data_IF_154659547158
#
_entry.id   IF_154659547158
#
_cell.length_a   1.000
_cell.length_b   1.000
_cell.length_c   1.000
_cell.angle_alpha   90.00
_cell.angle_beta   90.00
_cell.angle_gamma   90.00
#
_symmetry.space_group_name_H-M   'P 1'
#
loop_
_entity.id
_entity.type
_entity.pdbx_description
1 polymer ?
#
# COMPACT_ATOMS: atom_id res chain seq x y z
N UNK A 1 2.69 5.84 -34.61
CA UNK A 1 2.24 4.29 -34.00
C UNK A 1 1.64 5.02 -32.92
N UNK A 2 0.65 4.85 -32.30
CA UNK A 2 -0.19 4.80 -30.98
C UNK A 2 0.76 4.05 -30.15
N UNK A 3 1.37 4.93 -29.24
CA UNK A 3 1.64 3.97 -28.23
C UNK A 3 1.07 3.88 -27.12
N UNK A 4 0.70 2.60 -26.59
CA UNK A 4 -0.23 2.41 -25.60
C UNK A 4 0.20 2.11 -24.60
N UNK A 5 -0.44 2.73 -23.09
CA UNK A 5 0.09 2.79 -21.88
C UNK A 5 -0.82 1.21 -21.21
N UNK A 6 -0.31 0.49 -20.94
CA UNK A 6 -0.46 -0.93 -19.90
C UNK A 6 -0.29 -0.73 -18.76
N UNK A 7 -1.15 -1.25 -18.07
CA UNK A 7 -0.67 -2.03 -16.27
C UNK A 7 -0.66 -3.35 -15.94
N UNK A 8 0.59 -3.58 -15.55
CA UNK A 8 0.32 -5.24 -15.18
C UNK A 8 0.14 -5.45 -13.39
N UNK A 9 -0.42 -6.22 -13.09
CA UNK A 9 -0.76 -6.71 -11.83
C UNK A 9 -0.42 -7.82 -11.19
N UNK A 10 0.80 -7.99 -10.40
CA UNK A 10 1.60 -9.75 -10.26
C UNK A 10 1.04 -9.79 -8.74
N UNK A 11 0.73 -11.19 -8.50
CA UNK A 11 0.97 -11.60 -7.10
C UNK A 11 1.34 -13.57 -7.74
N UNK A 12 2.56 -13.43 -6.97
CA UNK A 12 3.06 -14.80 -7.20
C UNK A 12 3.03 -15.12 -8.24
N UNK A 13 2.55 -16.38 -9.07
CA UNK A 13 2.62 -16.75 -10.90
C UNK A 13 1.48 -16.05 -11.11
N UNK A 14 0.30 -15.54 -10.83
CA UNK A 14 -0.91 -14.79 -11.05
C UNK A 14 -0.25 -13.31 -11.90
N UNK A 15 -0.59 -12.94 -13.38
CA UNK A 15 -0.82 -11.74 -13.96
C UNK A 15 -1.85 -11.64 -14.14
N UNK A 16 -2.50 -10.26 -14.20
CA UNK A 16 -3.58 -9.77 -15.00
C UNK A 16 -3.19 -8.49 -15.39
N UNK A 17 -3.35 -8.21 -16.84
CA UNK A 17 -2.84 -6.95 -17.41
C UNK A 17 -4.23 -5.67 -17.79
N UNK A 18 -4.04 -4.33 -18.30
CA UNK A 18 -5.05 -3.67 -18.74
C UNK A 18 -4.37 -2.66 -19.44
N UNK A 19 -4.75 -2.44 -20.49
CA UNK A 19 -4.44 -1.25 -21.21
C UNK A 19 -5.32 0.26 -20.65
N UNK A 20 -4.86 1.15 -21.16
CA UNK A 20 -5.24 2.58 -20.74
C UNK A 20 -6.26 2.90 -21.22
N UNK A 21 -7.72 3.66 -21.07
CA UNK A 21 -8.67 3.35 -21.49
C UNK A 21 -8.70 4.04 -22.60
N UNK A 22 -9.30 4.12 -24.10
CA UNK A 22 -9.42 5.26 -24.82
C UNK A 22 -10.36 5.79 -24.92
N UNK A 23 -9.92 7.64 -24.89
CA UNK A 23 -11.08 8.67 -25.12
C UNK A 23 -12.50 7.97 -25.37
N UNK A 24 -13.55 8.10 -24.82
CA UNK A 24 -15.06 7.65 -25.22
C UNK A 24 -14.86 6.38 -25.16
N UNK A 25 -14.12 5.47 -25.31
CA UNK A 25 -14.72 4.27 -24.77
C UNK A 25 -15.78 3.90 -23.40
N UNK A 26 -17.03 2.99 -23.98
CA UNK A 26 -17.50 2.62 -23.22
C UNK A 26 -17.18 2.15 -21.73
N UNK A 27 -17.68 2.43 -20.53
CA UNK A 27 -17.04 1.93 -19.50
C UNK A 27 -17.90 0.59 -18.80
N UNK A 28 -16.54 -0.53 -18.83
CA UNK A 28 -17.39 -2.01 -18.28
C UNK A 28 -17.54 -1.74 -16.75
N UNK A 29 -18.68 -1.97 -16.47
CA UNK A 29 -19.44 -2.17 -14.67
C UNK A 29 -19.46 -3.33 -14.37
N UNK A 30 -18.31 -3.37 -13.44
CA UNK A 30 -18.39 -4.58 -12.47
C UNK A 30 -19.83 -4.38 -11.58
N UNK A 31 -20.23 -5.41 -10.78
CA UNK A 31 -20.70 -5.30 -9.97
C UNK A 31 -20.66 -4.57 -8.52
N UNK A 32 -21.40 -3.33 -8.38
CA UNK A 32 -21.20 -2.80 -7.17
C UNK A 32 -20.66 -1.07 -7.35
N UNK A 33 -19.72 -1.03 -7.96
CA UNK A 33 -19.38 0.08 -8.62
C UNK A 33 -20.35 1.32 -9.29
N UNK A 34 -20.52 2.65 -8.49
CA UNK A 34 -21.06 3.75 -9.36
C UNK A 34 -20.67 3.81 -10.52
N UNK A 35 -21.10 4.57 -11.69
CA UNK A 35 -20.88 5.34 -13.05
C UNK A 35 -19.77 5.92 -13.02
N UNK A 36 -19.82 7.10 -11.62
CA UNK A 36 -18.97 8.57 -11.23
C UNK A 36 -17.25 7.46 -11.18
N UNK A 37 -17.41 6.21 -10.20
CA UNK A 37 -16.39 5.60 -9.87
C UNK A 37 -15.66 4.96 -10.80
N UNK A 38 -16.09 4.80 -11.89
CA UNK A 38 -15.78 3.61 -13.03
C UNK A 38 -15.12 4.96 -14.36
N UNK A 39 -15.88 6.13 -14.06
CA UNK A 39 -15.42 7.13 -15.37
C UNK A 39 -13.75 7.68 -14.90
N UNK A 40 -13.59 8.10 -13.81
CA UNK A 40 -12.14 8.28 -13.21
C UNK A 40 -10.91 7.31 -13.23
N UNK A 41 -11.25 6.61 -13.54
CA UNK A 41 -10.44 5.01 -13.77
C UNK A 41 -9.58 5.11 -15.28
N UNK A 42 -8.67 5.28 -15.23
CA UNK A 42 -7.50 5.61 -16.25
C UNK A 42 -7.55 4.15 -17.28
N UNK A 43 -7.37 2.86 -16.14
CA UNK A 43 -7.52 1.55 -16.71
C UNK A 43 -8.69 0.69 -16.13
N UNK A 44 -8.97 -0.32 -17.24
CA UNK A 44 -9.96 -1.11 -16.73
C UNK A 44 -9.78 -1.64 -15.31
N UNK A 45 -10.59 -2.59 -14.42
CA UNK A 45 -10.53 -3.00 -13.41
C UNK A 45 -9.78 -4.27 -13.57
N UNK A 46 -8.47 -4.42 -12.87
CA UNK A 46 -7.72 -5.79 -12.87
C UNK A 46 -8.18 -6.62 -11.71
N UNK A 47 -8.69 -7.85 -12.26
CA UNK A 47 -8.83 -9.21 -10.89
C UNK A 47 -7.57 -9.90 -11.02
N UNK A 48 -7.05 -9.87 -9.39
CA UNK A 48 -5.90 -10.76 -9.21
C UNK A 48 -6.64 -11.72 -8.21
N UNK A 49 -5.86 -12.91 -8.43
CA UNK A 49 -6.05 -14.31 -7.68
C UNK A 49 -4.71 -14.16 -6.98
N UNK A 50 -5.15 -14.44 -5.51
CA UNK A 50 -4.01 -14.73 -4.10
C UNK A 50 -4.07 -15.85 -3.60
N UNK A 51 -4.96 -16.96 -4.12
CA UNK A 51 -5.05 -17.91 -3.71
C UNK A 51 -4.03 -18.86 -3.55
N UNK A 52 -2.93 -18.62 -4.23
CA UNK A 52 -1.85 -19.42 -4.05
C UNK A 52 -0.18 -18.31 -3.86
N UNK A 53 -0.99 -17.99 -2.27
CA UNK A 53 -0.03 -16.80 -1.68
C UNK A 53 0.27 -17.32 -0.88
N UNK A 54 1.22 -17.32 0.08
CA UNK A 54 1.70 -18.01 1.45
C UNK A 54 1.59 -16.21 2.36
N UNK A 55 1.64 -16.51 3.51
CA UNK A 55 1.83 -15.05 4.10
C UNK A 55 2.60 -13.82 4.26
N UNK A 56 4.09 -14.18 2.88
CA UNK A 56 4.61 -12.60 2.61
C UNK A 56 4.20 -12.15 1.02
N UNK A 57 2.89 -12.84 0.33
CA UNK A 57 2.24 -11.61 -0.60
C UNK A 57 2.46 -10.70 -0.88
N UNK A 58 3.39 -10.37 -2.26
CA UNK A 58 3.49 -8.83 -2.60
C UNK A 58 2.89 -9.01 -3.79
N UNK A 59 2.02 -7.84 -3.97
CA UNK A 59 1.70 -6.92 -5.25
C UNK A 59 2.73 -6.46 -6.07
N UNK A 60 3.00 -6.64 -7.20
CA UNK A 60 3.85 -5.64 -8.36
C UNK A 60 3.12 -5.49 -9.15
N UNK A 61 3.28 -3.90 -9.09
CA UNK A 61 2.48 -3.32 -10.20
C UNK A 61 3.87 -2.84 -11.50
N UNK A 62 3.31 -2.94 -12.33
CA UNK A 62 4.13 -2.47 -13.59
C UNK A 62 3.45 -1.63 -14.62
N UNK A 63 4.12 -0.52 -15.05
CA UNK A 63 4.03 0.00 -16.35
C UNK A 63 4.61 0.06 -17.17
N UNK A 64 4.20 -0.25 -18.31
CA UNK A 64 4.33 -0.57 -19.66
C UNK A 64 4.41 0.70 -20.74
N UNK A 65 4.97 1.16 -21.71
CA UNK A 65 4.50 1.37 -22.60
C UNK A 65 4.63 0.80 -23.82
N UNK A 66 3.39 0.36 -24.87
CA UNK A 66 3.54 -0.99 -25.61
C UNK A 66 3.41 0.10 -26.70
N UNK A 67 4.36 -0.08 -27.54
CA UNK A 67 4.61 0.54 -29.11
C UNK A 67 3.75 -1.10 -29.99
N UNK A 68 3.77 -1.90 -29.60
CA UNK A 68 3.20 -3.65 -29.95
C UNK A 68 3.21 -4.74 -29.55
N UNK A 69 2.37 -5.61 -29.71
CA UNK A 69 2.32 -6.43 -28.95
C UNK A 69 3.42 -7.32 -28.74
N UNK A 70 4.73 -7.31 -29.31
CA UNK A 70 6.26 -7.96 -29.52
C UNK A 70 7.24 -6.87 -29.26
N UNK A 71 6.38 -5.40 -28.53
CA UNK A 71 7.35 -4.55 -28.13
C UNK A 71 6.73 -3.55 -26.97
N UNK A 72 6.99 -3.38 -25.81
CA UNK A 72 6.50 -3.15 -24.49
C UNK A 72 7.97 -3.29 -24.21
N UNK A 73 8.19 -1.79 -23.46
CA UNK A 73 9.51 -0.94 -22.43
C UNK A 73 8.26 -1.19 -21.39
N UNK A 74 9.46 -1.79 -19.94
CA UNK A 74 9.14 -0.92 -18.84
C UNK A 74 8.94 0.33 -18.74
N UNK A 75 8.35 1.32 -17.88
CA UNK A 75 8.14 2.50 -17.52
C UNK A 75 8.40 2.89 -16.19
N UNK A 76 7.73 1.56 -15.21
CA UNK A 76 8.53 1.52 -13.93
C UNK A 76 7.57 0.61 -13.44
N UNK A 77 7.93 0.45 -11.70
CA UNK A 77 7.19 -0.69 -11.20
C UNK A 77 6.97 -0.07 -9.95
N UNK A 78 6.11 -0.76 -9.17
CA UNK A 78 6.48 -0.87 -7.47
C UNK A 78 6.00 -2.36 -6.56
N UNK A 79 6.38 -2.23 -5.70
CA UNK A 79 6.17 -3.38 -4.72
C UNK A 79 5.41 -3.08 -3.89
N UNK A 80 4.35 -3.80 -3.14
CA UNK A 80 3.61 -3.37 -1.78
C UNK A 80 2.75 -4.79 -1.16
N UNK A 81 2.89 -4.54 0.01
CA UNK A 81 2.99 -5.54 1.22
C UNK A 81 1.58 -5.80 0.71
N UNK A 82 0.88 -7.09 0.04
CA UNK A 82 -0.53 -7.09 -0.18
C UNK A 82 -1.05 -7.28 1.61
N UNK A 83 -0.11 -8.51 2.28
CA UNK A 83 -0.66 -8.24 3.69
C UNK A 83 -1.12 -6.96 4.36
N UNK A 84 -0.59 -5.75 4.25
CA UNK A 84 -0.86 -4.54 4.64
C UNK A 84 -2.49 -3.99 3.92
N UNK A 85 -2.00 -3.98 2.45
CA UNK A 85 -3.38 -3.45 2.25
C UNK A 85 -4.80 -4.57 2.25
N UNK A 86 -4.51 -5.78 2.33
CA UNK A 86 -5.41 -6.70 2.68
C UNK A 86 -5.65 -6.90 4.35
N UNK A 87 -5.59 -5.98 5.03
CA UNK A 87 -5.87 -5.63 6.61
C UNK A 87 -6.77 -4.11 7.01
N UNK A 88 -7.56 -4.75 7.29
CA UNK A 88 -8.56 -3.45 7.16
C UNK A 88 -8.16 -2.63 8.31
N UNK A 89 -7.13 -2.74 9.54
CA UNK A 89 -6.20 -1.75 10.41
C UNK A 89 -5.19 -0.94 9.90
N UNK A 90 -4.95 -1.33 8.65
CA UNK A 90 -3.92 -0.35 8.18
C UNK A 90 -4.65 0.13 6.71
N UNK A 91 -5.30 -0.25 6.09
CA UNK A 91 -6.24 0.09 5.18
C UNK A 91 -7.23 -0.12 5.04
N UNK A 92 -8.42 1.00 4.83
CA UNK A 92 -10.04 0.94 4.70
C UNK A 92 -9.85 0.17 3.09
N UNK A 93 -11.30 -0.55 3.29
CA UNK A 93 -11.33 -1.13 2.01
C UNK A 93 -11.92 0.24 1.02
N UNK A 94 -11.52 0.29 -0.13
CA UNK A 94 -11.70 1.30 -1.42
C UNK A 94 -10.29 2.75 -1.10
N UNK A 95 -10.13 2.22 -0.06
CA UNK A 95 -9.02 3.74 0.03
C UNK A 95 -7.69 3.74 -1.23
N UNK A 96 -8.04 4.91 -1.44
CA UNK A 96 -6.86 5.49 -2.43
C UNK A 96 -5.45 4.79 -2.04
N UNK A 97 -4.73 4.13 -2.29
CA UNK A 97 -3.17 3.78 -1.97
C UNK A 97 -2.14 4.75 -3.10
N UNK A 98 -1.40 4.90 -2.25
CA UNK A 98 -0.28 5.66 -3.39
C UNK A 98 1.19 5.20 -2.84
N UNK A 99 2.04 4.91 -4.40
CA UNK A 99 3.15 4.31 -4.42
C UNK A 99 4.35 4.97 -5.52
N UNK A 100 5.34 5.13 -4.75
CA UNK A 100 6.53 5.54 -6.07
C UNK A 100 6.11 4.27 -6.86
N UNK A 101 6.37 5.23 -8.02
CA UNK A 101 6.65 4.49 -8.99
C UNK A 101 8.20 4.58 -9.95
N UNK A 102 9.00 3.48 -10.35
CA UNK A 102 10.50 3.33 -10.00
C UNK A 102 10.62 2.91 -11.39
N UNK A 103 11.53 3.46 -12.75
CA UNK A 103 12.11 2.67 -13.65
C UNK A 103 13.32 1.98 -13.21
N UNK A 104 13.68 0.97 -13.28
CA UNK A 104 14.69 0.25 -12.97
C UNK A 104 15.41 0.01 -14.67
N UNK A 105 16.89 0.21 -14.81
CA UNK A 105 17.51 -0.49 -15.84
C UNK A 105 18.62 -0.48 -15.30
N UNK A 106 18.79 -2.20 -16.10
CA UNK A 106 19.98 -2.73 -16.03
C UNK A 106 20.87 -2.51 -17.27
N UNK A 107 22.26 -2.04 -17.09
CA UNK A 107 23.19 -1.62 -18.08
C UNK A 107 24.66 -1.84 -17.61
N UNK A 108 25.52 -2.30 -18.22
CA UNK A 108 27.13 -2.80 -18.30
C UNK A 108 27.43 -3.00 -16.66
N UNK A 109 26.64 -3.62 -15.85
CA UNK A 109 27.06 -4.14 -14.55
C UNK A 109 26.63 -3.19 -13.51
N UNK A 110 26.09 -2.03 -14.02
CA UNK A 110 25.19 -1.29 -13.05
C UNK A 110 23.91 -1.15 -13.14
N UNK A 111 23.22 -0.64 -11.70
CA UNK A 111 21.75 -1.01 -11.91
C UNK A 111 20.91 0.37 -11.55
N UNK A 112 20.39 1.39 -12.25
CA UNK A 112 20.25 2.78 -12.67
C UNK A 112 18.70 2.77 -12.74
N UNK A 113 18.15 3.54 -11.20
CA UNK A 113 16.80 3.53 -10.71
C UNK A 113 16.51 4.97 -10.67
N UNK A 114 15.60 5.01 -11.05
CA UNK A 114 14.84 6.86 -11.37
C UNK A 114 13.44 6.61 -10.80
N UNK A 115 12.75 8.09 -9.93
CA UNK A 115 11.84 7.90 -9.62
C UNK A 115 10.88 8.83 -11.27
N UNK A 116 9.91 7.72 -11.40
CA UNK A 116 9.37 8.40 -12.96
C UNK A 116 7.74 8.74 -12.88
N UNK A 117 7.04 8.58 -11.23
CA UNK A 117 5.88 8.78 -10.97
C UNK A 117 5.65 8.30 -9.81
N UNK A 118 4.09 8.84 -9.73
CA UNK A 118 3.26 7.63 -8.63
C UNK A 118 2.12 6.83 -8.82
N UNK A 119 1.74 5.86 -8.61
CA UNK A 119 0.77 5.01 -9.20
C UNK A 119 -0.17 5.21 -7.84
N UNK A 120 -1.43 4.91 -8.39
CA UNK A 120 -2.54 5.24 -7.48
C UNK A 120 -3.43 4.31 -7.46
N UNK A 121 -4.26 3.36 -6.63
CA UNK A 121 -4.57 2.32 -7.07
C UNK A 121 -5.57 2.11 -5.19
N UNK A 122 -6.64 1.40 -5.83
CA UNK A 122 -7.27 0.93 -4.23
C UNK A 122 -7.48 -0.65 -4.32
N UNK A 123 -7.66 -1.42 -3.61
CA UNK A 123 -8.23 -2.59 -3.93
C UNK A 123 -9.97 -3.04 -3.24
N UNK A 124 -10.39 -4.07 -3.79
CA UNK A 124 -12.00 -4.45 -3.48
C UNK A 124 -11.83 -5.76 -3.23
N UNK A 125 -12.46 -6.62 -2.72
CA UNK A 125 -12.85 -8.06 -2.85
C UNK A 125 -13.96 -8.17 -3.92
N UNK A 126 -14.42 -9.14 -4.69
CA UNK A 126 -15.11 -9.82 -4.82
C UNK A 126 -16.47 -9.69 -3.34
N UNK A 127 -18.10 -9.06 -4.29
CA UNK A 127 -18.93 -9.29 -3.47
C UNK A 127 -19.48 -10.48 -2.67
N UNK A 128 -19.22 -10.14 -1.29
CA UNK A 128 -19.53 -11.36 -0.55
C UNK A 128 -18.50 -11.99 0.06
N UNK A 129 -16.99 -11.86 -0.64
CA UNK A 129 -15.79 -12.07 -0.04
C UNK A 129 -15.37 -11.42 1.23
N UNK A 130 -14.56 -12.34 2.33
CA UNK A 130 -13.77 -11.82 2.89
C UNK A 130 -12.34 -12.03 2.89
N UNK A 131 -11.50 -11.29 2.84
CA UNK A 131 -10.26 -11.94 3.03
C UNK A 131 -9.69 -12.84 4.27
N UNK A 132 -9.24 -14.14 4.16
CA UNK A 132 -9.40 -15.26 4.82
C UNK A 132 -7.78 -14.22 6.21
N UNK A 133 -7.44 -15.27 7.00
CA UNK A 133 -6.69 -14.30 8.34
C UNK A 133 -5.08 -14.65 8.10
N UNK A 134 -5.18 -15.76 7.30
CA UNK A 134 -3.84 -16.10 6.78
C UNK A 134 -3.53 -15.28 5.69
N UNK A 135 -3.75 -13.91 4.93
CA UNK A 135 -3.01 -13.38 3.97
C UNK A 135 -3.28 -11.79 4.94
N UNK A 136 -3.67 -11.83 5.83
CA UNK A 136 -3.29 -10.16 6.92
C UNK A 136 -2.52 -10.59 7.91
N UNK A 137 -1.91 -9.02 8.57
CA UNK A 137 -1.22 -9.21 9.53
C UNK A 137 -2.11 -10.25 10.91
N UNK A 138 -1.24 -10.74 11.40
CA UNK A 138 -1.86 -11.16 12.54
C UNK A 138 -2.59 -9.96 14.00
N UNK A 139 -3.59 -10.88 14.91
CA UNK A 139 -3.93 -9.57 15.48
C UNK A 139 -3.36 -9.02 16.52
N UNK A 140 -1.91 -9.82 17.02
CA UNK A 140 -0.59 -9.42 17.66
C UNK A 140 -0.15 -8.14 16.94
N UNK A 141 0.06 -8.24 15.88
CA UNK A 141 0.37 -7.17 14.95
C UNK A 141 -0.48 -6.07 14.64
N UNK A 142 -1.33 -6.09 15.40
CA UNK A 142 -2.51 -4.72 14.78
C UNK A 142 -2.51 -4.52 15.97
N UNK A 143 -2.32 -4.97 17.50
CA UNK A 143 -2.56 -4.73 18.83
C UNK A 143 -1.79 -2.91 19.19
N UNK A 144 -2.19 -1.67 19.65
CA UNK A 144 -1.98 -1.12 19.66
C UNK A 144 -1.70 -0.23 18.24
N UNK A 145 -2.04 -0.82 17.18
CA UNK A 145 -1.49 -0.08 15.67
C UNK A 145 -2.21 1.11 15.29
N UNK A 146 -1.48 2.10 15.39
CA UNK A 146 -1.61 3.42 14.66
C UNK A 146 -1.12 3.86 13.20
N UNK A 147 -2.71 3.57 12.60
CA UNK A 147 -2.36 4.11 11.13
C UNK A 147 -1.60 5.48 10.74
N UNK A 148 -1.86 6.83 11.24
CA UNK A 148 -1.61 7.96 10.97
C UNK A 148 -0.48 8.20 11.85
N UNK A 149 0.68 7.69 12.69
CA UNK A 149 1.36 7.43 12.73
C UNK A 149 2.46 6.50 11.33
N UNK A 150 1.95 5.12 11.30
CA UNK A 150 2.78 4.54 10.59
C UNK A 150 2.82 5.29 8.61
N UNK A 151 2.23 5.54 8.59
CA UNK A 151 1.79 6.50 7.30
C UNK A 151 3.19 7.86 7.30
N UNK A 152 2.90 8.21 8.31
CA UNK A 152 3.47 10.00 8.71
C UNK A 152 5.07 9.58 8.77
N UNK A 153 5.80 8.13 8.80
CA UNK A 153 6.76 8.12 8.57
C UNK A 153 6.95 7.32 7.17
N UNK A 154 6.23 6.55 7.04
CA UNK A 154 6.47 6.11 5.60
C UNK A 154 6.61 7.20 4.35
N UNK A 155 5.37 8.03 4.76
CA UNK A 155 5.78 8.78 3.57
C UNK A 155 6.89 10.01 4.00
N UNK A 156 7.66 10.42 4.61
CA UNK A 156 8.65 11.21 4.94
C UNK A 156 10.29 9.68 4.93
N UNK A 157 9.80 9.14 4.93
CA UNK A 157 11.07 7.64 4.34
C UNK A 157 11.09 7.70 2.73
N UNK A 158 9.84 7.73 2.48
CA UNK A 158 9.63 7.87 0.39
C UNK A 158 10.09 9.09 0.38
N UNK A 159 9.51 10.23 0.95
CA UNK A 159 10.20 11.70 0.38
C UNK A 159 11.72 11.96 0.45
N UNK A 160 12.37 11.22 1.95
CA UNK A 160 13.66 11.31 1.62
C UNK A 160 14.38 10.29 0.61
N UNK A 161 13.83 9.33 0.52
CA UNK A 161 14.60 8.33 0.01
C UNK A 161 14.46 8.81 -1.91
N UNK A 162 13.35 9.37 -1.94
CA UNK A 162 13.20 10.01 -3.33
C UNK A 162 14.09 11.37 -4.09
N UNK A 163 14.98 11.54 -3.23
CA UNK A 163 16.29 12.67 -3.52
C UNK A 163 17.55 12.11 -3.28
N UNK A 164 17.61 10.74 -2.78
CA UNK A 164 18.92 9.89 -2.77
C UNK A 164 19.11 8.91 -3.14
N UNK A 165 17.84 7.64 -2.86
CA UNK A 165 18.07 6.31 -3.39
C UNK A 165 16.95 5.67 -4.08
N UNK A 166 16.54 6.40 -5.12
CA UNK A 166 15.40 5.67 -6.13
C UNK A 166 15.12 4.24 -6.12
N UNK A 167 16.19 3.55 -6.12
CA UNK A 167 16.13 2.00 -5.97
C UNK A 167 15.59 1.40 -4.79
N UNK A 168 15.74 1.68 -3.65
CA UNK A 168 14.91 1.67 -2.77
C UNK A 168 13.22 1.65 -2.20
N UNK A 169 12.90 2.50 -3.14
CA UNK A 169 11.52 2.77 -3.50
C UNK A 169 10.63 2.14 -4.14
N UNK A 170 11.69 0.85 -4.90
CA UNK A 170 10.35 0.01 -5.84
C UNK A 170 9.87 -0.88 -5.01
N UNK A 171 10.12 -1.43 -3.33
CA UNK A 171 9.81 -1.89 -2.68
C UNK A 171 9.45 -1.36 -1.53
N UNK A 172 9.20 -0.08 -1.26
CA UNK A 172 9.82 0.55 -0.08
C UNK A 172 8.41 0.03 0.53
N UNK A 173 7.17 0.14 0.27
CA UNK A 173 6.07 -0.26 0.83
C UNK A 173 5.73 -1.64 1.42
N UNK A 174 6.46 -2.85 0.80
CA UNK A 174 6.19 -3.87 1.29
C UNK A 174 7.35 -4.14 2.56
N UNK A 175 8.51 -3.33 2.11
CA UNK A 175 9.49 -3.52 2.94
C UNK A 175 9.14 -2.87 4.16
N UNK A 176 8.78 -1.65 4.55
CA UNK A 176 8.44 -0.79 5.75
C UNK A 176 7.02 -1.86 6.70
N UNK A 177 6.05 -2.09 5.79
CA UNK A 177 5.26 -2.79 6.32
C UNK A 177 5.50 -4.30 7.24
N UNK A 178 6.50 -5.08 5.99
CA UNK A 178 6.52 -6.52 6.38
C UNK A 178 8.19 -6.78 7.44
N UNK A 179 8.55 -5.37 7.13
CA UNK A 179 9.86 -5.39 8.68
C UNK A 179 9.56 -5.20 9.72
N UNK A 180 8.70 -3.75 9.78
CA UNK A 180 8.33 -3.10 11.08
C UNK A 180 6.48 -3.54 11.60
N UNK A 181 5.97 -3.32 10.62
CA UNK A 181 4.31 -3.62 11.38
C UNK A 181 3.87 -5.30 11.57
N UNK A 182 4.75 -6.03 10.61
CA UNK A 182 4.14 -6.94 11.23
C UNK A 182 5.36 -7.78 12.32
N UNK A 183 6.16 -7.08 12.62
CA UNK A 183 6.54 -7.53 13.60
C UNK A 183 6.53 -6.53 15.37
N UNK A 184 4.91 -5.80 15.12
CA UNK A 184 4.91 -5.18 16.20
C UNK A 184 6.13 -4.33 16.65
N UNK A 185 7.05 -3.84 15.98
CA UNK A 185 7.97 -2.85 15.85
C UNK A 185 7.67 -1.41 15.56
N UNK A 186 7.00 -1.39 14.72
CA UNK A 186 6.66 -0.04 13.94
C UNK A 186 6.54 1.52 14.86
N UNK A 187 6.62 1.44 15.98
CA UNK A 187 6.45 2.61 16.69
C UNK A 187 8.06 3.27 17.02
N UNK A 188 8.80 2.59 17.28
CA UNK A 188 10.33 2.59 17.77
C UNK A 188 11.21 2.70 16.08
N UNK A 189 10.55 1.56 15.58
CA UNK A 189 11.26 0.98 14.38
C UNK A 189 11.61 1.67 12.91
N UNK A 190 10.30 2.22 12.63
CA UNK A 190 10.14 3.48 11.83
C UNK A 190 10.81 4.79 12.02
N UNK A 191 10.97 5.17 13.26
CA UNK A 191 11.15 6.81 13.86
C UNK A 191 12.96 6.06 13.50
N UNK A 192 13.42 5.13 13.61
CA UNK A 192 15.08 4.68 14.04
C UNK A 192 15.34 4.19 12.56
N UNK A 193 14.65 3.90 11.55
CA UNK A 193 15.05 3.68 10.33
C UNK A 193 15.34 4.93 9.44
N UNK A 194 14.25 6.26 9.81
CA UNK A 194 14.38 7.60 9.38
C UNK A 194 15.78 7.89 9.65
N UNK A 195 15.57 8.22 11.05
CA UNK A 195 17.30 8.36 11.48
C UNK A 195 18.54 7.64 11.02
N UNK A 196 17.96 6.38 11.00
CA UNK A 196 19.71 5.79 10.20
C UNK A 196 19.53 6.39 8.77
N UNK A 197 18.70 6.63 8.27
CA UNK A 197 18.57 7.25 6.59
C UNK A 197 18.73 8.74 6.28
N UNK A 198 18.69 9.56 7.46
CA UNK A 198 18.91 10.88 7.55
C UNK A 198 20.75 11.02 7.86
N UNK A 199 21.40 9.74 8.59
CA UNK A 199 22.64 9.86 8.93
C UNK A 199 23.45 9.50 7.76
N UNK A 200 22.82 8.76 7.11
CA UNK A 200 23.30 8.02 6.02
C UNK A 200 23.56 8.65 4.82
N UNK A 201 22.49 9.75 4.58
CA UNK A 201 21.92 10.23 3.29
C UNK A 201 22.00 11.78 2.99
N UNK A 202 21.67 12.61 4.46
CA UNK A 202 21.90 13.91 4.66
C UNK A 202 20.26 14.15 5.27
N UNK A 203 20.08 15.54 6.11
CA UNK A 203 18.69 16.27 6.40
C UNK A 203 17.67 15.87 5.54
N UNK A 204 16.73 15.92 5.44
CA UNK A 204 15.26 15.73 5.09
C UNK A 204 15.61 17.58 4.37
N UNK A 205 15.05 17.24 3.10
CA UNK A 205 15.07 18.97 2.67
C UNK A 205 13.53 19.88 2.80
N UNK A 206 12.31 18.78 2.92
CA UNK A 206 11.22 19.34 3.22
C UNK A 206 10.71 19.49 4.81
N UNK A 207 10.33 20.84 4.65
CA UNK A 207 9.78 20.94 6.57
C UNK A 207 9.13 19.99 6.76
N UNK A 208 8.77 18.81 7.81
CA UNK A 208 7.87 18.26 7.85
C UNK A 208 7.29 18.88 9.29
N UNK A 209 5.91 18.32 9.60
CA UNK A 209 5.04 18.83 10.52
C UNK A 209 5.04 17.59 11.69
N UNK A 210 5.20 18.06 13.30
CA UNK A 210 5.28 16.99 13.98
C UNK A 210 4.74 16.08 14.62
N UNK A 211 5.81 14.92 14.41
CA UNK A 211 5.15 12.67 14.42
C UNK A 211 3.16 13.06 15.08
N UNK A 212 2.23 12.25 14.46
CA UNK A 212 1.30 12.35 15.07
C UNK A 212 1.14 11.46 16.85
N UNK A 213 0.13 12.46 17.68
CA UNK A 213 0.51 11.74 19.04
C UNK A 213 -0.39 10.06 19.23
N UNK A 214 0.66 9.42 19.37
CA UNK A 214 -0.16 8.24 19.51
C UNK A 214 -0.85 7.98 20.87
N UNK A 215 -2.10 7.22 20.44
CA UNK A 215 -3.37 6.84 20.89
C UNK A 215 -2.96 5.89 22.83
N UNK A 216 -3.14 6.54 23.71
CA UNK A 216 -2.82 6.19 25.29
C UNK A 216 -3.79 4.42 25.26
N UNK A 217 -2.69 3.67 25.53
CA UNK A 217 -3.31 2.47 25.82
C UNK A 217 -4.80 2.01 26.93
N UNK A 218 -4.70 3.33 27.75
CA UNK A 218 -5.22 3.54 29.22
C UNK A 218 -6.73 3.91 28.56
N UNK A 219 -7.30 4.53 27.44
CA UNK A 219 -8.22 5.38 27.51
C UNK A 219 -9.62 3.85 27.17
N UNK A 220 -8.76 2.66 26.79
CA UNK A 220 -9.81 1.37 26.25
C UNK A 220 -10.27 0.55 27.33
N UNK A 221 -9.47 0.77 28.84
CA UNK A 221 -9.98 -0.20 30.07
C UNK A 221 -10.81 0.85 30.94
N UNK A 222 -10.62 2.23 30.43
CA UNK A 222 -12.20 3.01 31.51
C UNK A 222 -13.62 2.79 31.02
N UNK A 223 -13.45 2.85 29.64
CA UNK A 223 -15.05 2.73 29.11
C UNK A 223 -15.19 1.29 29.36
N UNK A 224 -14.53 -0.05 29.46
CA UNK A 224 -15.26 -1.06 30.06
C UNK A 224 -16.05 -1.62 31.66
N UNK A 225 -14.86 -0.56 32.12
CA UNK A 225 -15.38 -0.38 34.00
C UNK A 225 -16.56 0.39 33.87
N UNK A 226 -16.81 1.49 33.35
CA UNK A 226 -17.97 2.27 33.43
C UNK A 226 -19.23 1.34 33.49
N UNK A 227 -19.39 0.46 32.39
CA UNK A 227 -20.68 -0.42 31.67
C UNK A 227 -20.58 -1.41 32.91
N UNK A 228 -20.05 -1.90 33.76
CA UNK A 228 -20.26 -3.33 35.04
C UNK A 228 -20.54 -2.38 36.23
N UNK A 229 -20.48 -1.41 36.77
CA UNK A 229 -21.17 -0.42 37.38
C UNK A 229 -22.56 -0.02 37.07
N UNK A 230 -22.99 0.05 35.67
CA UNK A 230 -24.24 0.12 35.72
C UNK A 230 -25.40 -0.58 35.62
N UNK A 231 -24.58 -1.89 35.79
CA UNK A 231 -25.55 -3.18 35.79
C UNK A 231 -25.74 -3.76 37.21
N UNK A 232 -25.22 -3.03 38.17
CA UNK A 232 -25.84 -3.29 39.33
C UNK A 232 -26.46 -2.89 40.40
N UNK A 233 -27.32 -2.64 39.87
CA UNK A 233 -28.24 -0.89 40.62
C UNK A 233 -29.83 -1.22 40.63
N UNK A 234 -30.34 -2.56 39.77
CA UNK A 234 -32.13 -2.43 39.50
C UNK A 234 -32.35 -3.44 39.61
N UNK A 235 -31.96 -3.91 40.86
CA UNK A 235 -32.90 -5.42 41.40
C UNK A 235 -33.40 -5.50 42.85
N UNK A 236 -34.09 -4.08 43.85
CA UNK A 236 -34.19 -4.12 44.93
C UNK A 236 -35.21 -2.85 44.76
N UNK A 237 -36.06 -3.67 45.33
CA UNK A 237 -37.88 -2.64 45.83
C UNK A 237 -38.68 -2.36 45.21
#
# INVERSE_FOLDING_TARGET
MRHSCVVTASVGHFTSEAARRQPGASPVYPYGMSKEGVSNLDFPLLRIDISATGQAATLTLCVYDRASKSKSEEVGRTVVSLRALLTPAVFDMLEKVQVPLVSVRHAANRVHASLVGTITFSLIPPAFESYGASVRFSSSAMDGFDRAYVRYYTDRICRLLSHYDANSLVDIHARLYESYVSCNCWETGLSACLADLVVRWGKELDPCEPPPALKSHDDTQHNKRVSVVHRGKRESN
#
